data_IF_562280657716
#
_entry.id   IF_562280657716
#
_cell.length_a   1.000
_cell.length_b   1.000
_cell.length_c   1.000
_cell.angle_alpha   90.00
_cell.angle_beta   90.00
_cell.angle_gamma   90.00
#
_symmetry.space_group_name_H-M   'P 1'
#
loop_
_entity.id
_entity.type
_entity.pdbx_description
1 polymer ?
#
# COMPACT_ATOMS: atom_id res chain seq x y z
N UNK A 1 -3.70 21.53 -10.40
CA UNK A 1 -2.73 21.18 -9.59
C UNK A 1 -2.05 21.53 -8.45
N UNK A 2 -2.87 21.49 -7.65
CA UNK A 2 -2.19 21.89 -6.42
C UNK A 2 -2.31 21.05 -4.97
N UNK A 3 -0.88 20.53 -4.48
CA UNK A 3 -1.01 19.40 -3.34
C UNK A 3 0.05 18.46 -3.02
N UNK A 4 0.71 19.07 -3.43
CA UNK A 4 2.62 18.19 -3.27
C UNK A 4 2.69 19.20 -1.72
N UNK A 5 1.93 18.18 -0.52
CA UNK A 5 2.51 18.15 0.42
C UNK A 5 3.60 17.25 0.86
N UNK A 6 4.67 16.92 0.71
CA UNK A 6 6.15 16.12 1.43
C UNK A 6 5.70 15.18 2.13
N UNK A 7 5.55 14.43 1.56
CA UNK A 7 5.74 13.09 2.33
C UNK A 7 6.14 12.21 3.15
N UNK A 8 4.60 12.64 4.35
CA UNK A 8 4.54 11.56 5.22
C UNK A 8 3.21 10.88 5.29
N UNK A 9 2.97 9.64 5.37
CA UNK A 9 2.05 9.25 5.41
C UNK A 9 1.97 8.70 7.03
N UNK A 10 0.53 9.31 7.81
CA UNK A 10 0.25 9.27 9.23
C UNK A 10 0.75 7.56 9.61
N UNK A 11 0.66 6.90 10.26
CA UNK A 11 0.62 5.48 10.96
C UNK A 11 -1.02 5.14 10.82
N UNK A 12 -2.03 5.73 10.47
CA UNK A 12 -3.20 5.16 10.58
C UNK A 12 -3.01 4.93 8.75
N UNK A 13 -2.78 5.93 8.05
CA UNK A 13 -2.51 6.07 6.53
C UNK A 13 -1.79 4.99 5.97
N UNK A 14 -0.62 4.89 6.55
CA UNK A 14 0.37 3.75 5.97
C UNK A 14 -0.31 2.25 6.69
N UNK A 15 -0.55 1.94 7.65
CA UNK A 15 -1.53 0.81 8.18
C UNK A 15 -2.87 0.37 7.15
N UNK A 16 -3.98 1.34 6.66
CA UNK A 16 -4.79 0.98 5.72
C UNK A 16 -4.13 1.08 4.95
N UNK A 17 -3.53 1.59 3.50
CA UNK A 17 -2.65 1.65 2.59
C UNK A 17 -2.52 -0.33 2.42
N UNK A 18 -1.41 -0.35 3.97
CA UNK A 18 -0.99 -2.02 3.66
C UNK A 18 -1.98 -2.85 3.87
N UNK A 19 -2.83 -2.50 4.50
CA UNK A 19 -4.00 -3.73 5.21
C UNK A 19 -5.32 -3.62 3.62
N UNK A 20 -5.42 -2.44 3.11
CA UNK A 20 -6.62 -2.69 2.02
C UNK A 20 -5.76 -3.56 0.80
N UNK A 21 -4.33 -3.37 0.45
CA UNK A 21 -3.25 -3.97 -0.33
C UNK A 21 -3.23 -5.29 -0.07
N UNK A 22 -2.86 -5.65 1.28
CA UNK A 22 -2.94 -6.98 1.41
C UNK A 22 -4.37 -8.09 1.32
N UNK A 23 -5.43 -7.12 1.20
CA UNK A 23 -7.02 -7.75 1.10
C UNK A 23 -6.61 -7.64 -0.47
N UNK A 24 -6.54 -7.24 -1.28
CA UNK A 24 -6.53 -7.35 -2.84
C UNK A 24 -5.35 -8.26 -3.46
N UNK A 25 -4.36 -8.78 -2.87
CA UNK A 25 -3.51 -9.71 -3.10
C UNK A 25 -4.11 -11.02 -2.58
N UNK A 26 -4.93 -10.95 -1.13
CA UNK A 26 -5.44 -12.42 -0.65
C UNK A 26 -6.45 -12.40 -2.53
N UNK A 27 -7.17 -11.50 -2.67
CA UNK A 27 -8.40 -11.78 -3.26
C UNK A 27 -7.64 -11.96 -5.25
N UNK A 28 -6.28 -12.39 -4.73
CA UNK A 28 -5.46 -12.57 -6.25
C UNK A 28 -4.92 -11.58 -6.95
N UNK A 29 -5.35 -10.56 -6.48
CA UNK A 29 -5.09 -9.16 -7.82
C UNK A 29 -3.35 -9.23 -8.23
N UNK A 30 -3.46 -9.26 -9.57
CA UNK A 30 -1.87 -8.49 -9.83
C UNK A 30 -1.30 -8.14 -9.03
N UNK A 31 0.11 -8.71 -8.91
CA UNK A 31 1.25 -7.21 -7.95
C UNK A 31 2.01 -6.99 -9.02
N UNK A 32 2.18 -5.87 -8.67
CA UNK A 32 3.08 -4.52 -9.76
C UNK A 32 4.29 -4.62 -9.40
N UNK A 33 5.08 -5.15 -8.22
CA UNK A 33 6.56 -5.76 -8.18
C UNK A 33 6.89 -6.61 -8.80
N UNK A 34 8.22 -6.51 -9.49
CA UNK A 34 8.78 -7.61 -9.45
C UNK A 34 9.21 -8.85 -8.57
N UNK A 35 8.54 -9.44 -7.97
CA UNK A 35 8.91 -10.66 -6.76
C UNK A 35 9.21 -11.75 -7.75
N UNK A 36 11.16 -12.40 -6.46
CA UNK A 36 11.59 -13.54 -7.35
C UNK A 36 10.60 -14.67 -6.86
N UNK A 37 10.85 -15.76 -7.42
CA UNK A 37 10.04 -16.99 -6.82
C UNK A 37 11.01 -17.28 -5.46
N UNK A 38 12.59 -16.75 -4.78
CA UNK A 38 12.78 -16.77 -4.10
C UNK A 38 12.51 -15.84 -2.92
N UNK A 39 12.24 -14.70 -3.49
CA UNK A 39 11.35 -13.70 -2.31
C UNK A 39 9.88 -13.92 -1.82
N UNK A 40 9.10 -15.17 -2.78
CA UNK A 40 7.97 -15.35 -2.60
C UNK A 40 8.17 -16.53 -1.18
N UNK A 41 9.12 -17.20 -1.51
CA UNK A 41 9.14 -18.44 -0.33
C UNK A 41 10.33 -18.16 0.79
N UNK A 42 10.83 -16.65 0.55
CA UNK A 42 11.58 -15.98 1.87
C UNK A 42 9.72 -15.52 2.47
N UNK A 43 9.21 -14.61 1.77
CA UNK A 43 8.07 -14.12 2.53
C UNK A 43 6.81 -15.24 2.87
N UNK A 44 7.11 -16.08 2.71
CA UNK A 44 6.14 -17.58 3.11
C UNK A 44 4.55 -17.03 2.30
N UNK A 45 5.23 -16.39 1.34
CA UNK A 45 3.70 -16.23 0.57
C UNK A 45 2.89 -15.13 1.29
N UNK A 46 3.21 -15.04 2.12
CA UNK A 46 2.32 -13.75 2.90
C UNK A 46 1.98 -12.40 2.47
N UNK A 47 0.54 -12.03 2.32
CA UNK A 47 0.40 -10.86 1.52
C UNK A 47 0.02 -9.63 2.35
N UNK A 48 0.68 -9.78 3.25
CA UNK A 48 1.20 -8.57 3.92
C UNK A 48 2.20 -7.95 3.80
N UNK A 49 3.39 -8.95 3.52
CA UNK A 49 4.64 -8.72 3.34
C UNK A 49 4.65 -8.40 1.89
N UNK A 50 4.05 -9.18 1.12
CA UNK A 50 4.11 -8.63 -0.43
C UNK A 50 3.33 -6.71 -0.65
N UNK A 51 2.39 -6.59 0.33
CA UNK A 51 1.49 -4.96 0.20
C UNK A 51 2.58 -4.55 1.05
N UNK A 52 3.76 -4.56 1.74
CA UNK A 52 4.47 -4.10 2.49
C UNK A 52 5.83 -3.40 1.19
N UNK A 53 6.09 -4.54 0.75
CA UNK A 53 7.15 -4.53 -0.56
C UNK A 53 6.72 -3.52 -1.42
N UNK A 54 5.74 -3.59 -2.20
CA UNK A 54 4.97 -2.73 -2.69
C UNK A 54 5.16 -1.30 -2.76
N UNK A 55 4.41 -1.40 -1.10
CA UNK A 55 4.07 0.16 -0.96
C UNK A 55 5.18 1.05 -1.15
N UNK A 56 6.39 0.31 -0.57
CA UNK A 56 8.29 0.70 -0.24
C UNK A 56 8.67 1.34 -1.51
N UNK A 57 8.07 0.22 -2.44
CA UNK A 57 8.66 0.90 -4.20
C UNK A 57 7.70 2.00 -4.55
N UNK A 58 6.52 2.16 -3.87
CA UNK A 58 6.24 3.33 -4.24
C UNK A 58 5.12 3.18 -5.21
N UNK A 59 5.16 1.77 -5.91
CA UNK A 59 4.47 1.25 -6.97
C UNK A 59 2.42 1.71 -6.36
N UNK A 60 1.98 1.29 -5.73
CA UNK A 60 0.58 1.62 -5.09
C UNK A 60 -0.42 2.39 -5.61
N UNK A 61 -1.25 2.05 -6.90
CA UNK A 61 -1.95 3.06 -7.23
C UNK A 61 -2.98 3.76 -6.12
N UNK A 62 -2.90 3.64 -4.99
CA UNK A 62 -4.07 4.24 -3.77
C UNK A 62 -3.59 5.79 -3.39
N UNK A 63 -4.41 6.74 -3.82
CA UNK A 63 -5.11 8.08 -3.08
C UNK A 63 -5.16 8.12 -2.16
N UNK A 64 -4.51 8.86 -1.05
CA UNK A 64 -5.33 9.46 0.09
C UNK A 64 -6.19 10.53 0.21
N UNK A 65 -7.48 10.33 0.63
CA UNK A 65 -8.42 11.70 0.81
C UNK A 65 -8.53 12.33 1.99
N UNK A 66 -7.54 13.49 2.37
CA UNK A 66 -7.69 13.93 3.77
C UNK A 66 -9.48 14.57 3.79
N UNK A 67 -10.52 14.16 4.24
CA UNK A 67 -11.12 15.44 4.55
C UNK A 67 -10.87 16.06 5.99
N UNK A 68 -10.97 17.48 5.48
CA UNK A 68 -11.40 18.11 6.96
C UNK A 68 -12.64 18.31 7.12
N UNK A 69 -12.76 19.00 8.81
CA UNK A 69 -14.11 19.00 9.12
C UNK A 69 -14.99 20.30 9.06
N UNK A 70 -16.02 20.33 8.05
CA UNK A 70 -16.90 20.85 7.55
C UNK A 70 -17.37 21.39 8.91
N UNK A 71 -17.39 23.16 8.99
CA UNK A 71 -18.88 23.40 10.02
C UNK A 71 -20.02 23.40 9.17
N UNK A 72 -20.50 22.72 9.98
CA UNK A 72 -21.79 22.43 9.47
C UNK A 72 -22.57 23.63 10.20
#
# INVERSE_FOLDING_TARGET
>A
MKGQKTEFFTKYEKARIIGARALQIFMEAPILVKISKEDFEKLRYNPIEIAKKEFEEGVLPITIKRPLPSKK
#
